data_IF_865407704405
#
_entry.id   IF_865407704405
#
_cell.length_a   1.000
_cell.length_b   1.000
_cell.length_c   1.000
_cell.angle_alpha   90.00
_cell.angle_beta   90.00
_cell.angle_gamma   90.00
#
_symmetry.space_group_name_H-M   'P 1'
#
loop_
_entity.id
_entity.type
_entity.pdbx_description
1 polymer ?
#
# COMPACT_ATOMS: atom_id res chain seq x y z
N UNK A 1 3.12 32.96 4.77
CA UNK A 1 4.10 32.31 5.12
C UNK A 1 4.88 32.09 6.36
N UNK A 2 4.67 33.17 6.96
CA UNK A 2 4.29 32.80 9.11
C UNK A 2 4.09 31.64 9.45
N UNK A 3 1.90 32.11 9.25
CA UNK A 3 1.71 30.81 9.26
C UNK A 3 1.71 29.40 9.26
N UNK A 4 2.03 29.52 7.98
CA UNK A 4 2.23 28.39 7.27
C UNK A 4 3.33 27.28 7.76
N UNK A 5 4.38 28.18 8.02
CA UNK A 5 5.60 27.31 8.88
C UNK A 5 5.05 27.01 10.28
N UNK A 6 4.22 27.73 10.98
CA UNK A 6 4.12 27.02 12.33
C UNK A 6 2.68 26.08 12.63
N UNK A 7 1.78 26.12 11.27
CA UNK A 7 0.68 24.89 10.90
C UNK A 7 1.68 24.09 10.69
N UNK A 8 2.43 23.77 9.88
CA UNK A 8 3.13 22.57 9.22
C UNK A 8 4.30 21.87 10.88
N UNK A 9 4.23 23.13 11.74
CA UNK A 9 5.38 22.17 12.55
C UNK A 9 4.66 21.69 13.93
N UNK A 10 3.72 22.65 14.06
CA UNK A 10 2.78 21.77 14.78
C UNK A 10 2.38 20.35 14.26
N UNK A 11 1.11 20.33 13.41
CA UNK A 11 1.30 19.19 12.78
C UNK A 11 2.34 18.05 12.82
N UNK A 12 3.55 18.47 12.61
CA UNK A 12 4.29 17.57 12.97
C UNK A 12 4.57 16.82 14.08
N UNK A 13 4.35 18.02 14.86
CA UNK A 13 4.32 17.74 16.68
C UNK A 13 3.63 16.50 17.15
N UNK A 14 2.29 17.07 16.54
CA UNK A 14 1.43 16.11 17.38
C UNK A 14 1.15 14.49 16.61
N UNK A 15 1.96 14.63 15.66
CA UNK A 15 1.04 13.11 15.07
C UNK A 15 2.18 12.34 15.66
N UNK A 16 1.79 11.45 16.45
CA UNK A 16 3.07 10.35 16.89
C UNK A 16 3.07 9.27 15.66
N UNK A 17 4.48 8.54 15.82
CA UNK A 17 5.13 7.96 15.02
C UNK A 17 4.63 6.44 15.16
N UNK A 18 4.19 5.50 14.90
CA UNK A 18 3.46 4.24 14.94
C UNK A 18 4.76 3.56 15.39
N UNK A 19 4.58 2.73 15.98
CA UNK A 19 5.90 1.51 16.86
C UNK A 19 6.23 0.51 15.54
N UNK A 20 7.31 -0.65 15.27
CA UNK A 20 7.26 -1.64 14.92
C UNK A 20 5.92 -3.06 15.25
N UNK A 21 5.66 -3.58 15.13
CA UNK A 21 5.04 -4.99 15.44
C UNK A 21 6.36 -5.23 16.49
N UNK A 22 5.80 -5.96 17.66
CA UNK A 22 7.00 -7.17 17.89
C UNK A 22 6.72 -8.28 17.72
N UNK A 23 8.13 -9.02 17.12
CA UNK A 23 8.07 -10.12 16.00
C UNK A 23 9.30 -11.12 17.03
N UNK A 24 9.17 -12.20 17.05
CA UNK A 24 9.57 -13.08 17.98
C UNK A 24 10.66 -14.11 16.63
N UNK A 25 11.18 -14.79 16.79
CA UNK A 25 12.16 -15.93 16.12
C UNK A 25 11.30 -17.40 16.16
N UNK A 26 10.47 -17.31 15.24
CA UNK A 26 9.45 -18.29 14.74
C UNK A 26 10.35 -19.88 14.36
N UNK A 27 11.03 -20.82 15.18
CA UNK A 27 11.31 -22.34 14.28
C UNK A 27 10.88 -22.55 12.94
N UNK A 28 9.69 -22.70 13.29
CA UNK A 28 8.92 -23.42 12.41
C UNK A 28 8.64 -23.07 10.79
N UNK A 29 9.48 -24.26 10.12
CA UNK A 29 9.19 -23.62 8.64
C UNK A 29 7.52 -23.94 8.40
N UNK A 30 7.00 -23.18 7.30
CA UNK A 30 6.13 -23.44 7.08
C UNK A 30 6.19 -24.50 5.51
N UNK A 31 5.26 -25.29 5.03
CA UNK A 31 5.20 -25.86 3.45
C UNK A 31 4.54 -24.94 2.73
N UNK A 32 5.00 -24.88 1.44
CA UNK A 32 4.06 -23.78 0.43
C UNK A 32 3.32 -24.96 -0.55
N UNK A 33 2.34 -23.78 -1.14
CA UNK A 33 1.55 -24.13 -1.97
C UNK A 33 1.60 -23.20 -3.51
N UNK A 34 1.83 -23.41 -4.58
CA UNK A 34 1.63 -22.15 -5.16
C UNK A 34 0.65 -21.04 -5.94
N UNK A 35 0.71 -19.77 -6.38
CA UNK A 35 -0.64 -19.56 -6.68
C UNK A 35 -1.21 -20.10 -7.75
N UNK A 36 -0.54 -20.66 -8.49
CA UNK A 36 -0.83 -21.07 -9.64
C UNK A 36 -2.24 -22.79 -9.23
N UNK A 37 -1.61 -23.01 -8.27
CA UNK A 37 -2.26 -24.56 -7.36
C UNK A 37 -3.61 -23.61 -6.64
N UNK A 38 -3.34 -22.87 -5.76
CA UNK A 38 -4.35 -22.00 -5.65
C UNK A 38 -5.74 -21.73 -6.30
N UNK A 39 -5.16 -20.85 -8.02
CA UNK A 39 -5.85 -20.68 -8.66
C UNK A 39 -6.81 -21.78 -9.50
N UNK A 40 -6.46 -22.72 -9.34
CA UNK A 40 -6.56 -23.89 -10.10
C UNK A 40 -7.54 -25.04 -9.57
N UNK A 41 -7.28 -24.54 -7.93
CA UNK A 41 -8.29 -24.96 -6.62
C UNK A 41 -9.56 -23.90 -6.54
N UNK A 42 -9.42 -22.58 -7.18
CA UNK A 42 -10.19 -21.26 -7.37
C UNK A 42 -10.24 -20.97 -5.91
N UNK A 43 -9.33 -21.03 -4.95
CA UNK A 43 -9.07 -20.33 -3.85
C UNK A 43 -8.86 -19.01 -4.06
N UNK A 44 -7.97 -18.68 -4.94
CA UNK A 44 -7.54 -17.60 -5.75
C UNK A 44 -7.92 -17.19 -7.16
N UNK A 45 -8.15 -16.15 -7.74
CA UNK A 45 -8.89 -15.52 -8.83
C UNK A 45 -7.52 -14.22 -8.89
N UNK A 46 -6.70 -14.06 -10.12
CA UNK A 46 -5.81 -13.21 -10.17
C UNK A 46 -6.57 -12.35 -11.87
N UNK A 47 -6.65 -10.74 -12.01
CA UNK A 47 -7.48 -10.44 -12.45
C UNK A 47 -6.57 -8.72 -13.19
N UNK A 48 -6.77 -8.90 -13.86
CA UNK A 48 -5.57 -8.02 -15.10
C UNK A 48 -6.78 -7.05 -15.48
N UNK A 49 -6.71 -5.76 -15.40
CA UNK A 49 -7.31 -4.98 -16.23
C UNK A 49 -6.95 -4.18 -17.54
N UNK A 50 -6.98 -4.16 -18.71
CA UNK A 50 -6.97 -3.33 -19.91
C UNK A 50 -6.84 -2.19 -19.65
N UNK A 51 -6.17 -1.22 -20.65
CA UNK A 51 -5.48 -0.09 -20.67
C UNK A 51 -7.70 0.48 -20.57
N UNK A 52 -7.94 0.94 -19.46
CA UNK A 52 -9.35 1.60 -19.13
C UNK A 52 -9.18 3.43 -18.85
N UNK A 53 -8.01 3.91 -19.14
CA UNK A 53 -7.45 4.86 -19.39
C UNK A 53 -8.59 6.48 -20.06
N UNK A 54 -9.61 6.99 -19.76
CA UNK A 54 -10.10 8.18 -20.75
C UNK A 54 -12.11 7.62 -20.68
N UNK A 55 -12.42 8.75 -20.31
CA UNK A 55 -13.86 9.05 -20.85
C UNK A 55 -15.22 8.81 -19.97
N UNK A 56 -14.89 8.57 -18.51
CA UNK A 56 -15.08 8.24 -17.22
C UNK A 56 -15.09 8.93 -15.91
N UNK A 57 -16.07 8.76 -15.48
CA UNK A 57 -16.15 9.31 -14.01
C UNK A 57 -15.96 8.46 -12.54
N UNK A 58 -16.03 7.09 -12.87
CA UNK A 58 -15.64 6.06 -11.95
C UNK A 58 -14.17 6.42 -11.48
N UNK A 59 -14.06 6.12 -10.19
CA UNK A 59 -12.74 6.10 -9.19
C UNK A 59 -12.20 5.14 -9.94
N UNK A 60 -10.43 5.08 -9.75
CA UNK A 60 -9.72 3.83 -10.63
C UNK A 60 -8.17 4.37 -10.05
N UNK A 61 -8.14 3.14 -9.14
CA UNK A 61 -6.90 2.65 -8.51
C UNK A 61 -5.10 3.07 -10.20
N UNK A 62 -4.65 3.32 -9.52
CA UNK A 62 -3.50 3.50 -10.29
C UNK A 62 -2.10 2.61 -9.42
N UNK A 63 -1.52 2.29 -10.66
CA UNK A 63 -0.33 2.01 -9.82
C UNK A 63 0.76 2.70 -8.95
N UNK A 64 0.62 4.30 -8.94
CA UNK A 64 0.87 5.08 -8.46
C UNK A 64 0.28 5.07 -6.46
N UNK A 65 -0.87 4.67 -6.81
CA UNK A 65 -1.55 4.59 -5.52
C UNK A 65 -1.45 3.42 -4.66
N UNK A 66 -1.13 2.28 -5.55
CA UNK A 66 -0.96 1.03 -4.93
C UNK A 66 0.79 1.12 -4.42
N UNK A 67 1.18 1.60 -4.73
CA UNK A 67 3.06 2.11 -4.13
C UNK A 67 2.64 2.91 -3.09
N UNK A 68 1.67 4.07 -3.35
CA UNK A 68 1.83 4.84 -2.02
C UNK A 68 0.54 4.34 -0.85
N UNK A 69 0.07 3.19 -1.10
CA UNK A 69 -0.76 2.66 0.06
C UNK A 69 -1.97 3.71 -0.18
N UNK A 70 -2.63 4.22 -1.20
CA UNK A 70 -3.59 5.27 -0.78
C UNK A 70 -4.68 4.81 -1.50
N UNK A 71 -6.04 6.19 -1.52
CA UNK A 71 -7.30 6.01 -1.96
C UNK A 71 -6.77 6.13 -3.59
N UNK A 72 -7.52 5.29 -4.14
CA UNK A 72 -7.75 6.03 -6.04
C UNK A 72 -7.84 7.35 -6.39
N UNK A 73 -6.61 7.68 -7.42
CA UNK A 73 -6.41 9.43 -7.75
C UNK A 73 -6.92 9.61 -9.33
N UNK A 74 -7.25 8.02 -10.09
CA UNK A 74 -7.35 8.51 -11.09
C UNK A 74 -8.71 8.43 -11.60
N UNK A 75 -9.31 8.55 -12.51
CA UNK A 75 -10.54 8.60 -13.53
C UNK A 75 -10.69 7.73 -14.82
N UNK A 76 -11.56 6.66 -14.83
CA UNK A 76 -11.52 5.63 -16.03
C UNK A 76 -13.78 5.49 -16.12
N UNK A 77 -13.27 4.49 -17.45
CA UNK A 77 -14.70 4.00 -17.61
C UNK A 77 -15.17 2.93 -17.31
N UNK A 78 -15.95 2.94 -16.27
CA UNK A 78 -16.15 1.20 -16.13
C UNK A 78 -17.02 0.46 -16.43
N UNK A 79 -17.56 1.09 -17.97
CA UNK A 79 -18.11 0.23 -19.24
C UNK A 79 -17.08 -0.11 -20.22
N UNK A 80 -15.76 0.02 -20.45
CA UNK A 80 -14.89 -0.27 -21.03
C UNK A 80 -14.77 -1.86 -20.67
N UNK A 81 -14.67 -2.74 -21.69
CA UNK A 81 -14.83 -4.17 -21.46
C UNK A 81 -13.80 -4.45 -21.07
N UNK A 82 -13.84 -5.22 -19.99
CA UNK A 82 -12.66 -6.32 -19.17
C UNK A 82 -12.49 -5.21 -17.91
N UNK A 83 -13.65 -4.35 -17.36
CA UNK A 83 -13.22 -3.11 -16.63
C UNK A 83 -13.28 -4.21 -15.62
N UNK A 84 -12.52 -4.29 -14.73
CA UNK A 84 -12.52 -5.00 -13.08
C UNK A 84 -12.70 -4.13 -12.10
N UNK A 85 -13.75 -4.29 -11.27
CA UNK A 85 -14.01 -3.68 -10.08
C UNK A 85 -13.56 -4.17 -8.98
N UNK A 86 -12.98 -3.01 -7.61
CA UNK A 86 -12.11 -4.15 -6.64
C UNK A 86 -12.93 -4.37 -5.87
N UNK A 87 -12.89 -5.37 -5.10
CA UNK A 87 -13.96 -5.20 -3.74
C UNK A 87 -12.45 -5.10 -2.37
N UNK A 88 -13.18 -5.02 -1.51
CA UNK A 88 -12.28 -4.61 -0.33
C UNK A 88 -11.98 -6.17 -0.05
N UNK A 89 -10.51 -6.03 0.76
CA UNK A 89 -9.82 -7.45 0.65
C UNK A 89 -9.17 -7.96 -0.64
N UNK A 90 -9.21 -7.58 -1.77
CA UNK A 90 -8.66 -7.74 -2.81
C UNK A 90 -7.16 -7.06 -2.70
N UNK A 91 -5.98 -7.94 -3.03
CA UNK A 91 -4.59 -7.53 -3.02
C UNK A 91 -4.62 -7.09 -4.40
N UNK A 92 -4.00 -5.90 -4.47
CA UNK A 92 -3.41 -5.19 -5.52
C UNK A 92 -2.03 -5.15 -6.17
N UNK A 93 -1.36 -5.66 -6.94
CA UNK A 93 0.16 -6.06 -7.00
C UNK A 93 0.43 -5.73 -8.36
N UNK A 94 1.61 -4.78 -8.19
CA UNK A 94 2.29 -3.97 -8.90
C UNK A 94 3.81 -4.75 -8.98
N UNK A 95 4.11 -4.50 -10.53
CA UNK A 95 5.19 -5.19 -10.63
C UNK A 95 6.45 -4.48 -11.13
N UNK A 96 7.89 -5.19 -11.32
CA UNK A 96 8.74 -3.88 -12.04
C UNK A 96 9.79 -2.90 -10.69
N UNK A 97 9.91 -2.01 -11.40
CA UNK A 97 10.96 -0.93 -10.57
C UNK A 97 10.49 -0.53 -9.30
N UNK A 98 9.42 -0.40 -8.59
CA UNK A 98 9.39 -0.29 -7.29
C UNK A 98 8.14 -1.27 -7.09
N UNK A 99 7.95 -2.45 -6.96
CA UNK A 99 7.22 -3.43 -6.43
C UNK A 99 6.13 -3.09 -5.63
N UNK A 100 4.77 -3.44 -5.48
CA UNK A 100 3.83 -3.69 -4.11
C UNK A 100 2.42 -4.44 -4.06
N UNK A 101 2.30 -4.78 -2.92
CA UNK A 101 1.32 -5.75 -2.92
C UNK A 101 0.64 -4.76 -1.94
N UNK A 102 -0.42 -4.35 -2.24
CA UNK A 102 -1.51 -3.55 -1.08
C UNK A 102 -3.01 -3.98 -0.70
N UNK A 103 -3.40 -4.53 0.39
CA UNK A 103 -4.93 -4.71 0.60
C UNK A 103 -5.69 -3.22 0.09
N UNK A 104 -6.67 -3.41 -0.75
CA UNK A 104 -7.87 -2.45 -0.91
C UNK A 104 -8.96 -2.32 0.06
N UNK A 105 -8.84 -1.43 0.45
CA UNK A 105 -10.34 -0.97 1.31
C UNK A 105 -11.57 -0.48 0.76
N UNK A 106 -11.31 -0.65 -0.35
CA UNK A 106 -13.02 0.05 -0.62
C UNK A 106 -13.34 -0.89 -1.84
N UNK A 107 -14.67 -1.07 -1.87
CA UNK A 107 -15.37 -1.86 -2.94
C UNK A 107 -15.58 -0.96 -4.24
N UNK A 108 -15.78 -0.99 -5.25
CA UNK A 108 -16.35 -0.34 -6.36
C UNK A 108 -15.16 0.83 -6.91
N UNK A 109 -14.31 0.53 -7.25
CA UNK A 109 -13.08 0.97 -7.46
C UNK A 109 -12.56 -0.03 -8.99
N UNK A 110 -12.20 1.01 -9.68
CA UNK A 110 -12.08 0.46 -11.27
C UNK A 110 -10.37 -0.24 -11.15
N UNK A 111 -9.96 -0.97 -11.43
CA UNK A 111 -8.99 -1.57 -11.37
C UNK A 111 -7.96 -0.75 -12.41
N UNK A 112 -6.70 0.15 -12.18
CA UNK A 112 -5.93 0.66 -13.57
C UNK A 112 -5.14 -0.41 -14.22
N UNK A 113 -4.76 0.08 -14.89
CA UNK A 113 -3.85 -0.78 -16.14
C UNK A 113 -2.40 -0.86 -15.56
N UNK A 114 -1.76 -2.38 -15.59
CA UNK A 114 -0.45 -2.36 -15.31
C UNK A 114 -0.71 -2.84 -13.69
N UNK A 115 -1.63 -3.42 -13.73
CA UNK A 115 -2.13 -3.30 -11.82
C UNK A 115 -2.88 -5.53 -11.60
N UNK A 116 -1.85 -6.10 -11.26
CA UNK A 116 -2.87 -7.17 -11.36
C UNK A 116 -3.35 -7.38 -10.04
N UNK A 117 -4.62 -7.76 -9.74
CA UNK A 117 -5.52 -7.65 -8.79
C UNK A 117 -5.66 -9.76 -8.09
N UNK A 118 -5.12 -9.85 -7.12
CA UNK A 118 -5.06 -11.14 -6.72
C UNK A 118 -6.78 -11.27 -5.74
N UNK A 119 -7.74 -11.81 -5.95
CA UNK A 119 -8.87 -12.03 -5.36
C UNK A 119 -8.83 -13.23 -4.48
N UNK A 120 -8.75 -13.63 -3.37
CA UNK A 120 -9.34 -14.48 -2.38
C UNK A 120 -10.44 -14.42 -1.44
N UNK A 121 -11.33 -15.61 -1.03
CA UNK A 121 -12.06 -15.11 -0.40
C UNK A 121 -11.12 -15.78 1.16
N UNK A 122 -11.91 -14.68 1.64
CA UNK A 122 -11.68 -14.25 3.19
C UNK A 122 -12.12 -15.26 4.64
N UNK A 123 -12.57 -16.20 3.93
CA UNK A 123 -12.75 -17.49 4.72
C UNK A 123 -11.96 -18.07 4.45
N UNK A 124 -10.86 -18.48 3.84
CA UNK A 124 -9.97 -19.57 2.81
C UNK A 124 -8.88 -18.94 3.62
N UNK A 125 -8.13 -17.16 2.75
CA UNK A 125 -7.22 -16.75 3.01
C UNK A 125 -7.13 -15.31 3.71
N UNK A 126 -6.30 -15.24 4.70
CA UNK A 126 -5.97 -13.25 5.22
C UNK A 126 -5.73 -12.75 3.90
N UNK A 127 -6.19 -11.36 3.56
CA UNK A 127 -5.42 -10.53 2.44
C UNK A 127 -4.37 -10.05 3.08
N UNK A 128 -4.20 -9.40 3.87
CA UNK A 128 -3.11 -9.36 4.69
C UNK A 128 -1.73 -9.88 4.92
N UNK A 129 -2.29 -11.18 4.98
CA UNK A 129 -1.08 -12.35 4.80
C UNK A 129 -1.04 -12.81 3.81
N UNK A 130 -1.77 -12.37 2.73
CA UNK A 130 -1.62 -12.68 0.81
C UNK A 130 -0.85 -11.26 0.87
N UNK A 131 -0.99 -10.21 0.87
CA UNK A 131 -0.28 -9.08 0.96
C UNK A 131 1.17 -8.97 1.30
N UNK A 132 1.61 -9.42 1.94
CA UNK A 132 2.40 -9.66 3.05
C UNK A 132 3.98 -10.43 2.42
N UNK A 133 3.23 -11.64 1.75
CA UNK A 133 3.49 -12.84 1.18
C UNK A 133 3.63 -12.23 -0.36
N UNK A 134 2.87 -12.02 -1.12
CA UNK A 134 3.38 -11.40 -2.34
C UNK A 134 4.23 -10.32 -2.28
N UNK A 135 4.11 -9.42 -1.84
CA UNK A 135 5.41 -8.54 -1.22
C UNK A 135 6.51 -8.75 -1.22
N UNK A 136 6.95 -9.89 -0.46
CA UNK A 136 7.93 -10.51 0.14
C UNK A 136 8.66 -11.57 -1.35
N UNK A 137 7.79 -11.71 -2.15
CA UNK A 137 8.10 -12.50 -3.41
C UNK A 137 8.44 -11.36 -4.41
N UNK A 138 7.99 -10.04 -4.72
CA UNK A 138 8.25 -9.65 -5.39
C UNK A 138 9.47 -8.17 -5.34
N UNK A 139 9.82 -8.54 -4.00
CA UNK A 139 10.81 -7.19 -3.34
C UNK A 139 12.30 -7.45 -4.07
N UNK A 140 12.53 -8.68 -4.87
CA UNK A 140 14.15 -8.84 -5.39
C UNK A 140 14.12 -9.08 -7.11
N UNK A 141 12.83 -8.69 -7.51
CA UNK A 141 12.81 -8.56 -9.20
C UNK A 141 11.62 -9.07 -9.53
N UNK A 142 11.64 -8.89 -10.77
CA UNK A 142 10.37 -9.67 -11.67
C UNK A 142 10.47 -11.13 -11.30
N UNK A 143 9.23 -11.04 -10.95
CA UNK A 143 8.36 -12.62 -10.60
C UNK A 143 7.47 -12.60 -11.64
N UNK A 144 7.13 -13.85 -11.92
CA UNK A 144 5.77 -14.47 -12.60
C UNK A 144 5.00 -14.97 -10.92
N UNK A 145 3.56 -13.85 -10.75
CA UNK A 145 2.41 -14.07 -9.89
C UNK A 145 2.02 -15.52 -9.63
N UNK A 146 1.74 -16.26 -10.72
CA UNK A 146 1.62 -17.83 -10.69
C UNK A 146 2.36 -18.87 -10.24
N UNK A 147 3.98 -18.25 -10.03
CA UNK A 147 4.86 -19.67 -9.32
C UNK A 147 5.22 -18.66 -8.22
N UNK A 148 4.72 -17.81 -7.48
CA UNK A 148 4.89 -17.59 -6.05
C UNK A 148 4.30 -18.96 -4.69
N UNK A 149 5.30 -19.27 -4.04
CA UNK A 149 5.02 -20.11 -3.13
C UNK A 149 3.91 -19.40 -1.84
N UNK A 150 2.97 -19.47 -1.38
CA UNK A 150 2.31 -19.38 -0.49
C UNK A 150 2.61 -20.02 0.78
N UNK A 151 2.58 -19.96 1.92
CA UNK A 151 3.19 -20.79 3.15
C UNK A 151 1.36 -21.24 3.93
N UNK A 152 1.59 -22.61 3.79
CA UNK A 152 0.36 -23.49 4.18
C UNK A 152 0.07 -23.01 5.90
N UNK A 153 -0.83 -21.98 6.07
CA UNK A 153 -0.65 -21.86 7.12
C UNK A 153 -2.00 -21.89 7.47
N UNK A 154 -2.72 -22.24 9.13
CA UNK A 154 -4.11 -21.76 9.31
C UNK A 154 -4.40 -20.51 9.36
N UNK A 155 -5.93 -20.63 8.69
CA UNK A 155 -6.57 -19.27 8.83
C UNK A 155 -6.59 -18.09 10.57
N UNK A 156 -6.53 -19.12 11.45
CA UNK A 156 -6.15 -18.41 12.71
C UNK A 156 -5.11 -17.63 12.33
N UNK A 157 -3.97 -18.31 12.35
CA UNK A 157 -2.82 -18.02 12.20
C UNK A 157 -2.18 -17.20 11.10
N UNK A 158 -2.40 -17.06 10.15
CA UNK A 158 -2.86 -16.04 8.87
C UNK A 158 -3.20 -14.77 9.37
N UNK A 159 -4.22 -15.10 10.13
CA UNK A 159 -5.26 -13.49 10.91
C UNK A 159 -3.67 -13.07 11.84
N UNK A 160 -3.12 -13.79 12.59
CA UNK A 160 -2.06 -13.21 13.43
C UNK A 160 -0.70 -12.43 11.96
N UNK A 161 -0.31 -13.67 11.60
CA UNK A 161 0.51 -12.63 10.50
C UNK A 161 0.30 -11.92 9.71
N UNK A 162 -0.70 -11.75 9.40
CA UNK A 162 -1.76 -10.81 8.63
C UNK A 162 -1.80 -9.29 9.48
N UNK A 163 -2.29 -9.37 10.41
CA UNK A 163 -1.74 -8.25 11.46
C UNK A 163 -0.85 -7.82 11.86
N UNK A 164 0.08 -8.50 12.08
CA UNK A 164 1.48 -7.99 11.86
C UNK A 164 1.96 -7.40 10.39
N UNK A 165 1.82 -7.88 9.56
CA UNK A 165 2.46 -7.32 7.94
C UNK A 165 1.34 -5.80 8.06
N UNK A 166 -0.09 -5.99 8.38
CA UNK A 166 -0.42 -4.86 8.50
C UNK A 166 0.13 -3.76 9.09
N UNK A 167 0.32 -3.86 10.61
CA UNK A 167 1.33 -2.90 11.36
C UNK A 167 2.54 -2.49 10.45
N UNK A 168 3.00 -3.42 9.56
CA UNK A 168 4.23 -2.94 9.29
C UNK A 168 4.37 -1.82 8.21
N UNK A 169 3.23 -2.20 7.27
CA UNK A 169 2.90 -1.43 5.61
C UNK A 169 2.13 -0.08 6.45
N UNK A 170 1.43 0.04 8.01
CA UNK A 170 0.85 1.07 8.35
C UNK A 170 2.17 1.97 8.76
N UNK A 171 2.96 1.39 9.29
CA UNK A 171 4.05 1.86 10.13
C UNK A 171 4.72 2.59 8.62
N UNK A 172 5.17 1.57 7.73
CA UNK A 172 5.66 2.51 6.56
C UNK A 172 5.38 4.04 5.80
N UNK A 173 3.67 3.56 5.56
CA UNK A 173 3.07 4.44 5.19
C UNK A 173 2.91 5.86 5.85
N UNK A 174 3.33 5.52 7.59
CA UNK A 174 3.44 6.70 8.69
C UNK A 174 4.17 7.50 8.12
N UNK A 175 5.88 6.66 7.90
CA UNK A 175 6.66 7.55 7.80
C UNK A 175 7.49 8.01 6.42
N UNK A 176 6.39 7.84 5.57
CA UNK A 176 6.30 8.22 4.00
C UNK A 176 5.44 9.33 4.16
N UNK A 177 4.95 9.72 4.88
CA UNK A 177 4.18 10.79 5.36
C UNK A 177 4.55 11.76 5.78
N UNK A 178 4.86 11.35 7.11
CA UNK A 178 6.05 12.19 7.91
C UNK A 178 7.24 12.93 7.40
N UNK A 179 8.13 11.89 6.37
CA UNK A 179 8.73 12.63 5.48
C UNK A 179 8.60 13.67 4.50
N UNK A 180 7.52 13.45 3.86
CA UNK A 180 6.95 14.69 3.21
C UNK A 180 6.26 16.24 3.90
N UNK A 181 5.84 15.87 5.21
CA UNK A 181 5.59 16.68 6.08
C UNK A 181 7.24 17.29 6.37
N UNK A 182 8.13 16.77 6.93
CA UNK A 182 9.61 17.18 7.40
C UNK A 182 9.86 18.31 5.64
N UNK A 183 9.35 17.30 4.91
CA UNK A 183 10.08 18.19 3.78
C UNK A 183 9.10 19.67 3.45
N UNK A 184 8.24 19.44 3.46
CA UNK A 184 7.74 20.76 3.62
C UNK A 184 7.73 21.70 4.85
N UNK A 185 7.85 21.97 5.85
CA UNK A 185 8.25 22.36 7.18
C UNK A 185 9.94 22.68 6.88
N UNK A 186 10.67 22.09 6.32
CA UNK A 186 12.34 22.66 6.59
C UNK A 186 11.99 23.27 5.21
N UNK A 187 11.35 23.33 4.18
CA UNK A 187 11.68 24.65 3.37
C UNK A 187 10.58 25.83 3.16
N UNK A 188 9.56 25.32 4.24
CA UNK A 188 8.37 26.64 4.78
C UNK A 188 9.75 27.67 5.65
N UNK A 189 10.44 26.79 6.69
CA UNK A 189 11.57 27.53 7.37
C UNK A 189 13.16 28.37 6.71
N UNK A 190 13.22 27.28 5.75
CA UNK A 190 14.21 27.99 5.17
C UNK A 190 13.85 29.64 4.22
N UNK A 191 12.50 29.34 3.51
CA UNK A 191 12.15 30.26 2.70
C UNK A 191 12.06 31.41 4.02
N UNK A 192 11.06 31.47 5.10
CA UNK A 192 10.57 32.08 5.77
C UNK A 192 12.05 33.02 6.13
N UNK A 193 12.79 32.25 6.76
CA UNK A 193 14.70 33.32 7.61
C UNK A 193 14.83 33.76 6.08
N UNK A 194 15.00 33.24 5.25
CA UNK A 194 15.87 33.77 4.18
C UNK A 194 14.95 35.04 3.69
N UNK A 195 13.98 35.18 4.10
CA UNK A 195 12.84 36.23 3.40
C UNK A 195 12.56 37.17 4.51
N UNK A 196 13.49 37.05 5.92
CA UNK A 196 13.00 38.15 6.29
C UNK A 196 11.62 37.78 7.64
N UNK A 197 10.19 36.78 7.01
CA UNK A 197 9.49 36.91 7.34
C UNK A 197 9.09 35.87 8.56
N UNK A 198 10.65 35.25 8.93
CA UNK A 198 10.52 34.22 10.12
C UNK A 198 11.70 34.54 10.31
N UNK A 199 12.01 34.36 12.32
CA UNK A 199 13.25 34.93 12.99
C UNK A 199 12.89 33.51 13.98
N UNK A 200 14.55 33.68 14.70
CA UNK A 200 13.97 32.23 15.52
C UNK A 200 13.55 33.29 16.75
N UNK A 201 12.76 32.22 17.37
CA UNK A 201 12.04 32.28 18.76
C UNK A 201 12.93 32.75 19.56
N UNK A 202 14.27 32.32 20.00
CA UNK A 202 15.08 33.06 21.04
C UNK A 202 16.90 32.93 20.39
N UNK A 203 17.25 33.76 20.05
CA UNK A 203 18.74 34.34 20.68
C UNK A 203 18.54 35.62 20.74
N UNK A 204 18.14 36.01 22.26
CA UNK A 204 19.51 37.17 22.87
C UNK A 204 19.82 37.02 23.67
N UNK A 205 21.20 37.33 23.44
CA UNK A 205 22.40 37.49 23.65
C UNK A 205 23.45 35.60 23.55
#
# INVERSE_FOLDING_TARGET
MSERYTELRAALIERPVPLPPVLEPDPVAHDTVSLDDLVAAEALHVHEAPPTVGGGDAAMLSAKDVRLGRAASRRGSADEPGAVLVRAGDVAVVMGVEPAAHVCAEDGVLLGPGIALVRGSATTIDPHFLAGVLRDAIADGPVDLYRVRIPRVPLADQRRLGAAFRQLAELETAWRLRRATIEQVVRAGVRGLAAGVLRPATVDE
#
